data_IF_026427989642
#
_entry.id   IF_026427989642
#
_cell.length_a   1.000
_cell.length_b   1.000
_cell.length_c   1.000
_cell.angle_alpha   90.00
_cell.angle_beta   90.00
_cell.angle_gamma   90.00
#
_symmetry.space_group_name_H-M   'P 1'
#
loop_
_entity.id
_entity.type
_entity.pdbx_description
1 polymer ?
#
# COMPACT_ATOMS: atom_id res chain seq x y z
N UNK A 1 -51.19 -22.29 13.53
CA UNK A 1 -52.75 -22.11 13.95
C UNK A 1 -53.30 -22.37 13.37
N UNK A 2 -53.21 -22.64 11.87
CA UNK A 2 -54.53 -23.05 10.79
C UNK A 2 -55.00 -24.17 11.14
N UNK A 3 -53.86 -25.35 10.89
CA UNK A 3 -54.07 -26.39 11.58
C UNK A 3 -54.74 -26.54 12.87
N UNK A 4 -54.42 -26.35 14.31
CA UNK A 4 -55.07 -26.26 15.32
C UNK A 4 -56.37 -25.73 15.16
N UNK A 5 -56.64 -24.52 14.90
CA UNK A 5 -58.13 -24.09 14.47
C UNK A 5 -58.98 -25.38 13.38
N UNK A 6 -58.40 -25.75 12.48
CA UNK A 6 -59.34 -26.51 11.60
C UNK A 6 -59.06 -27.62 12.52
N UNK A 7 -58.33 -28.25 13.40
CA UNK A 7 -58.73 -29.31 13.98
C UNK A 7 -60.11 -29.24 15.39
N UNK A 8 -59.70 -28.43 15.72
CA UNK A 8 -60.76 -27.71 16.77
C UNK A 8 -62.49 -27.89 15.62
N UNK A 9 -62.43 -26.95 14.84
CA UNK A 9 -63.99 -26.79 13.84
C UNK A 9 -64.14 -28.26 13.66
N UNK A 10 -63.10 -28.89 13.18
CA UNK A 10 -63.55 -30.13 12.66
C UNK A 10 -63.61 -31.52 13.39
N UNK A 11 -63.07 -31.41 14.76
CA UNK A 11 -63.45 -32.36 15.60
C UNK A 11 -62.29 -33.30 15.34
N UNK A 12 -61.54 -33.23 14.73
CA UNK A 12 -60.08 -34.06 14.02
C UNK A 12 -58.70 -34.41 15.16
N UNK A 13 -58.76 -34.92 16.68
CA UNK A 13 -58.23 -35.07 17.23
C UNK A 13 -56.19 -35.33 16.85
N UNK A 14 -56.08 -35.84 15.48
CA UNK A 14 -54.88 -35.81 14.84
C UNK A 14 -54.28 -34.10 14.53
N UNK A 15 -55.21 -33.68 14.13
CA UNK A 15 -55.12 -32.00 13.46
C UNK A 15 -54.65 -31.11 14.77
N UNK A 16 -55.36 -31.40 15.94
CA UNK A 16 -55.19 -30.98 16.94
C UNK A 16 -53.93 -30.86 17.37
N UNK A 17 -53.20 -32.51 17.72
CA UNK A 17 -51.79 -33.08 18.24
C UNK A 17 -50.59 -32.20 17.07
N UNK A 18 -50.99 -32.25 15.65
CA UNK A 18 -49.91 -32.07 15.03
C UNK A 18 -49.96 -30.21 15.15
N UNK A 19 -51.21 -29.50 15.38
CA UNK A 19 -50.92 -28.36 15.33
C UNK A 19 -50.31 -28.28 16.30
N UNK A 20 -50.46 -28.56 17.59
CA UNK A 20 -49.73 -28.48 19.22
C UNK A 20 -48.37 -28.53 19.19
N UNK A 21 -47.95 -29.70 18.55
CA UNK A 21 -46.85 -29.84 18.25
C UNK A 21 -45.89 -29.15 17.46
N UNK A 22 -46.58 -28.98 16.23
CA UNK A 22 -45.63 -27.62 15.15
C UNK A 22 -45.40 -26.14 16.54
N UNK A 23 -46.38 -25.82 17.16
CA UNK A 23 -46.17 -24.44 17.63
C UNK A 23 -45.32 -25.10 19.15
N UNK A 24 -45.19 -25.93 19.83
CA UNK A 24 -44.32 -26.03 20.47
C UNK A 24 -42.64 -26.25 20.31
N UNK A 25 -42.53 -27.06 18.59
CA UNK A 25 -41.69 -26.99 17.96
C UNK A 25 -41.13 -25.80 17.83
N UNK A 26 -41.87 -24.87 17.32
CA UNK A 26 -41.73 -23.43 17.18
C UNK A 26 -41.17 -22.42 18.05
N UNK A 27 -41.97 -22.88 19.22
CA UNK A 27 -41.15 -21.98 20.52
C UNK A 27 -39.88 -22.60 20.99
N UNK A 28 -39.88 -23.90 20.58
CA UNK A 28 -38.62 -24.09 21.35
C UNK A 28 -37.27 -23.78 20.33
N UNK A 29 -37.50 -23.59 19.28
CA UNK A 29 -37.06 -23.23 18.22
C UNK A 29 -36.56 -21.90 18.16
N UNK A 30 -37.86 -21.00 19.09
CA UNK A 30 -37.15 -19.46 19.21
C UNK A 30 -36.69 -19.05 19.90
N UNK A 31 -36.47 -20.00 21.33
CA UNK A 31 -35.93 -19.39 22.46
C UNK A 31 -34.05 -19.15 22.64
N UNK A 32 -33.39 -20.11 21.34
CA UNK A 32 -31.75 -19.20 21.62
C UNK A 32 -31.59 -18.12 20.74
N UNK A 33 -32.93 -18.07 20.10
CA UNK A 33 -32.53 -16.66 19.22
C UNK A 33 -33.50 -15.52 20.14
N UNK A 34 -33.85 -15.63 20.52
CA UNK A 34 -34.84 -14.84 21.75
C UNK A 34 -34.26 -14.04 22.74
N UNK A 35 -33.03 -14.94 23.17
CA UNK A 35 -32.03 -15.12 23.95
C UNK A 35 -30.85 -14.47 24.03
N UNK A 36 -31.18 -12.83 24.13
CA UNK A 36 -30.14 -12.02 23.65
C UNK A 36 -28.60 -12.37 24.17
N UNK A 37 -27.48 -12.33 23.92
CA UNK A 37 -26.78 -12.43 24.43
C UNK A 37 -25.82 -10.80 23.98
N UNK A 38 -24.68 -10.32 24.94
CA UNK A 38 -24.31 -8.74 25.25
C UNK A 38 -23.02 -9.28 25.50
N UNK A 39 -22.15 -9.58 25.34
CA UNK A 39 -20.87 -9.70 25.18
C UNK A 39 -20.06 -8.09 25.02
N UNK A 40 -19.44 -7.95 25.75
CA UNK A 40 -17.78 -7.41 24.63
C UNK A 40 -17.19 -7.52 24.57
N UNK A 41 -16.79 -7.31 23.33
CA UNK A 41 -15.66 -8.24 22.20
C UNK A 41 -14.77 -6.52 22.12
N UNK A 42 -13.58 -6.90 22.71
CA UNK A 42 -12.36 -5.58 22.41
C UNK A 42 -11.00 -6.73 21.54
N UNK A 43 -10.59 -5.76 20.30
CA UNK A 43 -10.06 -6.63 19.58
C UNK A 43 -8.57 -5.44 19.15
N UNK A 44 -7.82 -5.83 19.39
CA UNK A 44 -6.21 -5.21 19.26
C UNK A 44 -5.24 -6.09 18.17
N UNK A 45 -4.52 -5.55 17.77
CA UNK A 45 -3.93 -6.00 16.11
C UNK A 45 -2.70 -5.64 16.09
N UNK A 46 -1.65 -6.28 16.69
CA UNK A 46 -0.74 -5.66 16.75
C UNK A 46 0.78 -6.63 15.61
N UNK A 47 1.58 -5.98 15.09
CA UNK A 47 1.23 -4.32 14.49
C UNK A 47 0.48 -4.33 13.90
N UNK A 48 -0.21 -2.89 12.87
CA UNK A 48 -1.20 -2.50 12.77
C UNK A 48 -0.41 -2.37 11.18
N UNK A 49 0.70 -2.12 10.78
CA UNK A 49 1.05 -2.69 9.63
C UNK A 49 2.79 -3.04 9.60
N UNK A 50 2.87 -4.14 9.12
CA UNK A 50 3.46 -4.95 8.21
C UNK A 50 3.97 -5.12 6.67
N UNK A 51 4.93 -6.23 6.40
CA UNK A 51 5.32 -6.31 4.98
C UNK A 51 4.49 -7.37 4.68
N UNK A 52 4.52 -7.75 3.10
CA UNK A 52 4.00 -9.03 3.25
C UNK A 52 4.77 -10.22 3.59
N UNK A 53 4.25 -11.08 4.31
CA UNK A 53 4.98 -12.75 4.72
C UNK A 53 5.33 -12.29 6.19
N UNK A 54 5.22 -11.10 6.82
CA UNK A 54 5.33 -10.94 8.12
C UNK A 54 4.44 -11.27 9.01
N UNK A 55 4.61 -11.29 10.16
CA UNK A 55 3.07 -11.99 11.14
C UNK A 55 2.59 -10.73 11.75
N UNK A 56 1.41 -11.31 11.68
CA UNK A 56 0.55 -10.35 12.93
C UNK A 56 -0.13 -10.98 13.68
N UNK A 57 -0.04 -10.86 14.93
CA UNK A 57 -0.95 -11.04 15.94
C UNK A 57 -2.23 -10.34 16.39
N UNK A 58 -3.81 -10.63 16.48
CA UNK A 58 -4.83 -10.29 16.74
C UNK A 58 -4.99 -11.10 18.48
N UNK A 59 -5.25 -10.54 19.18
CA UNK A 59 -5.57 -10.51 20.54
C UNK A 59 -7.37 -10.25 20.80
N UNK A 60 -8.17 -10.54 21.06
CA UNK A 60 -9.48 -11.18 21.11
C UNK A 60 -9.57 -10.77 22.08
N UNK A 61 -10.34 -9.84 22.83
CA UNK A 61 -10.81 -10.69 25.15
C UNK A 61 -12.45 -9.73 24.75
N UNK A 62 -12.77 -11.20 25.18
CA UNK A 62 -14.36 -11.10 25.33
C UNK A 62 -14.50 -11.02 26.65
N UNK A 63 -15.38 -10.32 26.90
CA UNK A 63 -15.96 -10.10 28.78
C UNK A 63 -17.71 -10.59 28.69
N UNK A 64 -18.05 -10.83 29.76
CA UNK A 64 -19.18 -10.86 30.25
C UNK A 64 -19.61 -9.90 31.29
N UNK A 65 -20.35 -8.45 31.06
CA UNK A 65 -20.76 -7.13 31.93
C UNK A 65 -21.86 -7.69 32.06
N UNK A 66 -22.70 -8.78 32.10
CA UNK A 66 -23.95 -8.45 33.02
C UNK A 66 -23.53 -9.61 34.39
N UNK A 67 -24.68 -9.64 35.42
CA UNK A 67 -24.64 -10.13 36.60
C UNK A 67 -25.19 -11.80 36.65
N UNK A 68 -25.11 -12.14 35.33
CA UNK A 68 -25.65 -13.62 35.49
C UNK A 68 -24.90 -14.02 34.37
N UNK A 69 -24.61 -15.50 34.72
CA UNK A 69 -23.39 -16.14 33.95
C UNK A 69 -24.20 -16.42 32.21
N UNK A 70 -23.36 -16.24 31.60
CA UNK A 70 -23.20 -16.11 30.22
C UNK A 70 -23.05 -18.15 29.61
N UNK A 71 -23.84 -18.81 28.77
CA UNK A 71 -23.57 -19.69 28.07
C UNK A 71 -22.42 -19.92 27.21
N UNK A 72 -21.80 -20.91 26.92
CA UNK A 72 -21.04 -20.82 25.82
C UNK A 72 -21.36 -21.16 24.61
N UNK A 73 -20.61 -20.28 23.59
CA UNK A 73 -20.77 -19.79 22.30
C UNK A 73 -19.96 -19.93 21.30
N UNK A 74 -20.03 -20.06 20.16
CA UNK A 74 -19.10 -19.84 18.87
C UNK A 74 -18.89 -18.65 18.03
N UNK A 75 -18.21 -17.79 18.72
CA UNK A 75 -17.95 -16.87 17.81
C UNK A 75 -17.31 -16.70 16.32
N UNK A 76 -17.43 -15.87 15.60
CA UNK A 76 -17.21 -16.54 13.67
C UNK A 76 -16.43 -14.75 13.91
N UNK A 77 -14.87 -14.79 13.61
CA UNK A 77 -13.95 -13.82 13.05
C UNK A 77 -13.82 -13.94 11.60
N UNK A 78 -13.77 -12.55 10.83
CA UNK A 78 -13.51 -12.36 9.47
C UNK A 78 -12.15 -11.84 9.23
N UNK A 79 -11.48 -12.53 8.30
CA UNK A 79 -10.05 -11.69 8.11
C UNK A 79 -9.89 -11.77 6.79
N UNK A 80 -10.18 -10.99 6.46
CA UNK A 80 -9.79 -10.88 4.70
C UNK A 80 -10.69 -11.78 3.79
N UNK A 81 -12.05 -11.97 4.18
CA UNK A 81 -12.82 -12.95 3.67
C UNK A 81 -12.78 -14.24 4.24
N UNK A 82 -11.58 -14.87 5.31
CA UNK A 82 -11.48 -16.06 5.99
C UNK A 82 -12.31 -15.87 6.94
N UNK A 83 -13.09 -17.38 7.43
CA UNK A 83 -13.51 -17.12 8.89
C UNK A 83 -12.36 -17.68 9.44
N UNK A 84 -12.30 -17.20 10.88
CA UNK A 84 -12.02 -18.03 12.07
C UNK A 84 -13.02 -18.28 13.44
N UNK A 85 -12.76 -19.73 13.27
CA UNK A 85 -13.88 -19.76 14.34
C UNK A 85 -13.64 -19.74 15.94
N UNK A 86 -14.00 -19.18 16.62
CA UNK A 86 -13.68 -18.62 18.26
C UNK A 86 -14.99 -19.51 19.12
N UNK A 87 -14.09 -20.43 19.71
CA UNK A 87 -15.18 -21.06 21.10
C UNK A 87 -14.32 -20.39 22.22
N UNK A 88 -15.73 -19.80 22.40
CA UNK A 88 -15.91 -19.05 23.87
C UNK A 88 -16.75 -20.23 24.77
N UNK A 89 -15.85 -20.46 26.00
CA UNK A 89 -16.40 -20.91 26.83
C UNK A 89 -17.88 -20.34 27.74
N UNK A 90 -18.30 -21.25 28.85
CA UNK A 90 -19.21 -20.35 29.23
C UNK A 90 -18.45 -19.14 30.52
N UNK A 91 -18.96 -18.30 30.38
CA UNK A 91 -18.50 -17.25 31.50
C UNK A 91 -19.42 -16.98 32.67
N UNK A 92 -18.62 -16.68 33.85
CA UNK A 92 -19.68 -16.38 35.05
C UNK A 92 -19.74 -14.44 34.51
N UNK A 93 -20.34 -14.31 35.60
CA UNK A 93 -20.72 -12.44 35.74
C UNK A 93 -18.94 -12.16 36.08
N UNK A 94 -18.86 -10.60 34.88
CA UNK A 94 -17.69 -10.15 35.04
C UNK A 94 -16.39 -11.28 34.74
N UNK A 95 -16.68 -11.99 34.00
CA UNK A 95 -15.65 -12.77 33.65
C UNK A 95 -15.07 -12.63 32.36
N UNK A 96 -13.49 -12.98 31.54
CA UNK A 96 -13.32 -12.70 30.76
C UNK A 96 -12.65 -14.34 29.85
N UNK A 97 -12.48 -13.80 28.81
CA UNK A 97 -11.74 -14.60 27.94
C UNK A 97 -11.40 -13.68 26.82
N UNK A 98 -10.10 -14.82 26.45
CA UNK A 98 -9.17 -14.11 26.04
C UNK A 98 -8.80 -15.00 24.61
N UNK A 99 -8.35 -14.97 23.52
CA UNK A 99 -7.82 -15.82 22.41
C UNK A 99 -7.46 -14.73 21.45
N UNK A 100 -5.88 -15.46 21.59
CA UNK A 100 -4.84 -14.99 20.17
C UNK A 100 -4.99 -16.03 18.96
N UNK A 101 -5.02 -15.11 18.19
CA UNK A 101 -4.66 -16.07 16.66
C UNK A 101 -3.70 -15.00 15.51
N UNK A 102 -3.47 -15.81 14.73
CA UNK A 102 -2.76 -14.82 13.77
C UNK A 102 -3.40 -14.41 12.61
N UNK A 103 -2.75 -13.49 12.00
CA UNK A 103 -3.36 -12.92 10.56
C UNK A 103 -2.95 -13.11 9.88
N UNK A 104 -2.75 -13.48 8.92
CA UNK A 104 -2.48 -14.29 7.84
C UNK A 104 -1.88 -13.23 6.59
N UNK A 105 -0.84 -12.42 6.61
CA UNK A 105 -0.22 -11.18 5.62
C UNK A 105 0.14 -11.67 4.55
N UNK A 106 -0.56 -12.51 3.72
CA UNK A 106 0.05 -13.46 2.23
C UNK A 106 -0.23 -12.33 1.07
N UNK A 107 -1.10 -11.55 1.28
CA UNK A 107 -1.06 -10.45 0.08
C UNK A 107 -1.41 -9.45 0.52
N UNK A 108 -0.33 -8.47 -0.40
CA UNK A 108 -0.18 -7.16 0.25
C UNK A 108 -1.43 -6.38 -0.21
N UNK A 109 -2.02 -5.31 0.62
CA UNK A 109 -3.31 -4.25 0.74
C UNK A 109 -4.03 -3.77 2.39
N UNK A 110 -4.47 -3.65 2.27
CA UNK A 110 -5.28 -2.88 3.20
C UNK A 110 -6.28 -4.15 3.85
N UNK A 111 -6.05 -5.15 4.68
CA UNK A 111 -7.15 -6.12 5.27
C UNK A 111 -7.65 -5.76 6.28
N UNK A 112 -9.35 -6.58 6.40
CA UNK A 112 -9.99 -6.09 7.44
C UNK A 112 -10.53 -7.26 8.28
N UNK A 113 -10.33 -6.78 9.64
CA UNK A 113 -9.64 -8.10 10.57
C UNK A 113 -11.18 -7.24 11.29
N UNK A 114 -12.78 -8.46 11.49
CA UNK A 114 -13.35 -8.42 11.98
C UNK A 114 -14.87 -8.09 11.31
N UNK A 115 -15.94 -7.67 11.39
CA UNK A 115 -16.54 -7.20 12.93
C UNK A 115 -16.28 -9.16 13.39
N UNK A 116 -16.33 -9.45 14.76
CA UNK A 116 -16.40 -10.38 15.66
C UNK A 116 -17.97 -10.74 15.53
N UNK A 117 -18.78 -12.08 15.19
CA UNK A 117 -19.80 -11.94 15.52
C UNK A 117 -21.02 -13.58 15.26
N UNK A 118 -21.26 -13.32 16.14
CA UNK A 118 -22.22 -14.53 17.15
C UNK A 118 -23.58 -14.96 15.72
N UNK A 119 -23.04 -16.19 14.91
CA UNK A 119 -24.58 -16.71 14.02
C UNK A 119 -25.29 -17.89 15.25
N UNK A 120 -26.63 -17.79 15.05
CA UNK A 120 -27.08 -18.45 15.65
C UNK A 120 -28.30 -19.27 14.89
N UNK A 121 -28.39 -20.20 14.87
CA UNK A 121 -29.28 -21.14 14.27
C UNK A 121 -30.21 -22.14 15.10
N UNK A 122 -31.70 -21.94 14.94
CA UNK A 122 -32.78 -22.96 15.69
C UNK A 122 -32.44 -24.51 15.16
N UNK A 123 -32.51 -25.52 16.15
CA UNK A 123 -31.98 -26.84 15.16
C UNK A 123 -33.13 -27.07 14.77
N UNK A 124 -34.03 -26.64 13.86
CA UNK A 124 -35.06 -26.82 13.54
C UNK A 124 -34.85 -25.85 11.39
N UNK A 125 -33.87 -24.75 11.73
CA UNK A 125 -33.56 -24.34 10.95
C UNK A 125 -34.77 -22.71 10.36
N UNK A 126 -35.68 -22.91 11.49
CA UNK A 126 -36.97 -21.63 11.61
C UNK A 126 -35.91 -20.36 11.70
N UNK A 127 -35.35 -20.01 12.14
CA UNK A 127 -34.84 -18.91 12.50
C UNK A 127 -33.39 -18.78 12.70
N UNK A 128 -32.98 -17.71 12.33
CA UNK A 128 -31.31 -17.47 12.29
C UNK A 128 -31.06 -15.78 12.78
N UNK A 129 -30.47 -15.88 13.78
CA UNK A 129 -29.75 -14.33 14.72
C UNK A 129 -28.52 -14.37 14.10
N UNK A 130 -27.95 -13.22 13.44
CA UNK A 130 -26.64 -12.90 13.73
C UNK A 130 -26.54 -11.57 14.43
N UNK A 131 -25.40 -11.43 15.82
CA UNK A 131 -24.84 -10.34 16.32
C UNK A 131 -23.59 -9.87 16.17
N UNK A 132 -23.41 -8.58 15.55
CA UNK A 132 -21.88 -8.32 15.45
C UNK A 132 -21.20 -7.49 16.72
N UNK A 133 -20.13 -7.91 17.13
CA UNK A 133 -19.43 -7.66 18.29
C UNK A 133 -18.06 -7.09 17.97
N UNK A 134 -17.98 -5.99 18.89
CA UNK A 134 -16.51 -5.04 18.70
C UNK A 134 -16.80 -4.47 17.35
N UNK A 135 -15.59 -3.72 17.10
CA UNK A 135 -15.45 -2.92 16.16
C UNK A 135 -14.52 -4.01 14.69
N UNK A 136 -14.77 -3.08 13.77
CA UNK A 136 -13.82 -3.68 12.11
C UNK A 136 -12.48 -3.13 12.84
N UNK A 137 -11.35 -3.58 12.55
CA UNK A 137 -9.73 -3.18 12.56
C UNK A 137 -9.29 -3.54 11.18
N UNK A 138 -8.10 -2.22 11.10
CA UNK A 138 -7.69 -2.16 9.74
C UNK A 138 -6.04 -2.66 10.10
N UNK A 139 -5.55 -3.90 9.00
CA UNK A 139 -4.32 -4.17 8.96
C UNK A 139 -3.36 -3.90 7.94
N UNK A 140 -2.62 -2.58 7.66
CA UNK A 140 -1.64 -2.72 6.71
C UNK A 140 -0.61 -3.55 5.76
N UNK A 141 -1.05 -4.68 5.22
CA UNK A 141 0.41 -5.31 4.29
C UNK A 141 0.67 -4.56 3.16
N UNK A 142 2.06 -3.85 3.47
CA UNK A 142 2.89 -3.11 2.47
C UNK A 142 4.12 -4.22 1.65
N UNK A 143 4.24 -4.41 0.42
CA UNK A 143 4.92 -4.89 -0.11
C UNK A 143 6.22 -5.30 0.29
N UNK A 144 6.72 -6.40 0.20
CA UNK A 144 8.25 -6.69 0.67
C UNK A 144 9.48 -5.57 0.84
N UNK A 145 10.22 -5.17 1.51
CA UNK A 145 11.20 -3.93 0.84
C UNK A 145 12.68 -4.88 0.83
N UNK A 146 13.12 -4.98 -0.41
CA UNK A 146 14.32 -5.44 -0.65
C UNK A 146 15.73 -4.47 0.06
N UNK A 147 17.07 -5.17 0.28
CA UNK A 147 17.76 -3.77 -0.15
C UNK A 147 18.29 -3.95 -1.24
N UNK A 148 18.30 -2.82 -1.49
CA UNK A 148 18.98 -1.81 -2.91
C UNK A 148 20.02 -0.60 -2.80
N UNK A 149 20.60 -0.87 -3.22
CA UNK A 149 21.83 0.26 -3.42
C UNK A 149 21.25 1.34 -4.50
N UNK A 150 20.19 2.24 -4.32
CA UNK A 150 20.11 3.48 -5.12
C UNK A 150 21.41 4.02 -6.14
N UNK A 151 22.03 4.35 -7.31
CA UNK A 151 22.70 4.98 -8.15
C UNK A 151 22.45 6.07 -7.99
N UNK A 152 23.22 6.54 -7.20
CA UNK A 152 23.62 8.36 -7.27
C UNK A 152 24.14 8.80 -8.74
N UNK A 153 23.17 9.05 -9.80
CA UNK A 153 23.99 9.58 -10.81
C UNK A 153 23.98 11.16 -10.49
N UNK A 154 24.75 11.17 -10.55
CA UNK A 154 25.80 12.69 -10.28
C UNK A 154 26.06 12.84 -8.77
N UNK A 155 27.30 13.11 -8.06
CA UNK A 155 28.06 13.62 -7.12
C UNK A 155 26.82 13.96 -5.99
N UNK A 156 26.56 13.10 -5.27
CA UNK A 156 26.11 13.81 -3.80
C UNK A 156 27.40 15.26 -3.70
N UNK A 157 26.77 16.30 -3.66
CA UNK A 157 27.59 17.18 -3.16
C UNK A 157 27.01 17.39 -1.69
N UNK A 158 27.71 16.97 -0.83
CA UNK A 158 27.02 16.85 0.62
C UNK A 158 26.84 18.49 1.09
N UNK A 159 25.65 17.94 1.15
CA UNK A 159 25.12 19.35 1.85
C UNK A 159 24.86 19.12 3.24
N UNK A 160 25.86 19.62 4.62
CA UNK A 160 25.14 19.60 5.75
C UNK A 160 24.10 18.91 6.19
N UNK A 161 24.04 18.22 7.25
CA UNK A 161 23.10 17.86 8.23
C UNK A 161 22.69 18.96 8.44
N UNK A 162 21.45 19.61 7.95
CA UNK A 162 20.73 20.54 8.69
C UNK A 162 19.33 20.56 8.28
N UNK A 163 18.52 20.94 9.29
CA UNK A 163 16.44 20.81 9.17
C UNK A 163 16.82 22.16 8.38
N UNK A 164 16.43 21.69 6.53
CA UNK A 164 15.61 22.29 5.42
C UNK A 164 14.34 23.08 6.08
N UNK A 165 14.95 24.59 5.98
CA UNK A 165 14.52 26.17 6.62
C UNK A 165 14.04 26.19 5.26
N UNK A 166 12.97 26.63 4.64
CA UNK A 166 12.82 27.22 3.07
C UNK A 166 13.71 28.50 3.35
N UNK A 167 14.59 28.22 3.76
CA UNK A 167 15.63 30.02 3.31
C UNK A 167 16.85 29.46 2.47
N UNK A 168 16.97 29.38 1.94
CA UNK A 168 18.18 29.28 0.81
C UNK A 168 19.64 29.74 2.12
N UNK A 169 20.48 28.50 2.67
CA UNK A 169 21.70 29.15 3.42
C UNK A 169 22.63 29.69 2.44
N UNK A 170 22.99 30.90 2.38
CA UNK A 170 23.94 32.14 2.03
C UNK A 170 25.39 30.99 2.16
N UNK A 171 25.96 31.01 0.86
CA UNK A 171 26.95 30.44 0.68
C UNK A 171 27.78 29.24 -0.71
N UNK A 172 26.86 28.55 -0.50
CA UNK A 172 26.59 27.34 -1.19
C UNK A 172 25.97 27.45 -2.55
N UNK A 173 26.14 28.29 -3.52
CA UNK A 173 25.58 28.02 -4.83
C UNK A 173 27.21 28.05 -5.87
N UNK A 174 26.67 26.86 -6.39
CA UNK A 174 27.97 26.39 -7.70
C UNK A 174 27.75 27.09 -8.33
N UNK A 175 28.68 27.95 -8.80
CA UNK A 175 28.93 28.62 -10.09
C UNK A 175 29.07 28.38 -10.86
N UNK A 176 27.42 28.41 -12.27
CA UNK A 176 28.02 27.42 -13.51
C UNK A 176 28.22 28.19 -14.64
N UNK A 177 28.32 29.59 -14.80
CA UNK A 177 29.23 30.35 -15.49
C UNK A 177 29.21 31.60 -14.93
N UNK A 178 30.68 32.65 -15.68
CA UNK A 178 30.73 34.14 -15.58
C UNK A 178 29.81 34.83 -16.91
N UNK A 179 29.00 35.67 -16.31
CA UNK A 179 28.71 36.60 -17.44
C UNK A 179 28.97 38.24 -17.58
N UNK A 180 28.64 38.56 -18.19
CA UNK A 180 28.99 40.00 -18.16
C UNK A 180 27.79 40.76 -17.58
N UNK A 181 27.98 41.46 -16.61
CA UNK A 181 26.62 42.08 -15.73
C UNK A 181 26.03 43.04 -17.01
N UNK A 182 24.28 43.52 -16.77
CA UNK A 182 23.54 43.63 -17.10
C UNK A 182 23.15 44.60 -16.83
N UNK A 183 22.97 46.08 -16.92
CA UNK A 183 21.49 47.11 -16.00
C UNK A 183 20.62 45.61 -15.72
N UNK A 184 19.88 45.83 -14.44
CA UNK A 184 18.92 45.01 -13.58
C UNK A 184 19.53 43.56 -13.07
N UNK A 185 20.86 42.99 -13.16
CA UNK A 185 21.57 41.94 -12.32
C UNK A 185 21.59 42.42 -11.00
N UNK A 186 21.63 41.77 -10.02
CA UNK A 186 21.81 42.00 -8.54
C UNK A 186 23.49 42.26 -8.49
N UNK A 187 23.64 43.15 -7.64
CA UNK A 187 25.29 43.87 -7.33
C UNK A 187 25.86 42.17 -7.02
N UNK A 188 24.89 41.96 -5.63
CA UNK A 188 25.61 41.28 -4.77
C UNK A 188 25.85 39.48 -5.16
N UNK A 189 25.84 39.24 -6.97
CA UNK A 189 26.06 38.04 -7.79
C UNK A 189 27.49 38.56 -8.58
N UNK A 190 28.32 39.89 -7.86
CA UNK A 190 29.28 40.04 -8.71
C UNK A 190 30.05 39.61 -8.56
N UNK A 191 31.27 38.59 -9.67
CA UNK A 191 32.40 38.25 -8.84
C UNK A 191 33.35 39.00 -8.59
N UNK A 192 33.55 39.77 -7.84
CA UNK A 192 34.93 40.74 -7.73
C UNK A 192 36.21 40.05 -7.78
N UNK A 193 36.29 39.27 -8.14
CA UNK A 193 38.00 38.68 -8.26
C UNK A 193 38.19 39.04 -10.03
N UNK A 194 36.65 38.28 -10.56
CA UNK A 194 36.80 38.57 -12.09
C UNK A 194 36.75 40.37 -12.35
N UNK A 195 35.97 40.68 -12.01
CA UNK A 195 35.73 42.09 -12.46
C UNK A 195 36.94 42.61 -11.93
N UNK A 196 37.44 42.31 -11.07
CA UNK A 196 38.80 43.43 -10.62
C UNK A 196 40.17 43.16 -12.03
N UNK A 197 39.86 41.35 -13.20
CA UNK A 197 41.20 41.02 -13.13
C UNK A 197 40.65 41.85 -15.06
N UNK A 198 39.27 41.85 -15.45
CA UNK A 198 38.90 42.25 -16.42
C UNK A 198 38.67 43.85 -16.59
N UNK A 199 38.05 44.69 -16.09
CA UNK A 199 37.79 45.72 -15.83
C UNK A 199 36.39 45.83 -16.08
N UNK A 200 35.64 44.73 -16.61
CA UNK A 200 34.39 44.70 -16.62
C UNK A 200 34.00 44.01 -15.56
N UNK A 201 32.50 44.26 -15.38
CA UNK A 201 32.01 43.92 -14.27
C UNK A 201 30.98 42.47 -14.72
N UNK A 202 31.44 41.18 -13.52
CA UNK A 202 31.02 40.11 -13.78
C UNK A 202 30.10 39.95 -12.49
N UNK A 203 29.01 38.90 -13.40
CA UNK A 203 27.97 38.50 -12.72
C UNK A 203 28.24 36.93 -12.49
N UNK A 204 27.86 36.25 -11.13
CA UNK A 204 27.97 34.69 -11.02
C UNK A 204 26.75 34.26 -11.58
N UNK A 205 26.28 33.65 -12.77
CA UNK A 205 25.57 32.20 -12.92
C UNK A 205 25.05 31.52 -11.68
N UNK A 206 24.27 31.43 -11.15
CA UNK A 206 24.51 30.75 -9.82
C UNK A 206 22.93 28.94 -10.23
N UNK A 207 23.64 27.93 -10.09
CA UNK A 207 22.13 26.56 -10.51
C UNK A 207 21.75 26.88 -9.22
N UNK A 208 20.40 26.76 -9.07
CA UNK A 208 19.90 25.99 -7.66
C UNK A 208 20.38 24.55 -7.99
N UNK A 209 20.46 24.40 -6.96
CA UNK A 209 20.59 23.11 -6.60
C UNK A 209 19.78 21.86 -7.02
N UNK A 210 19.73 21.36 -8.23
CA UNK A 210 18.19 20.89 -8.24
C UNK A 210 18.56 19.28 -7.06
N UNK A 211 17.32 19.30 -6.17
CA UNK A 211 17.26 18.48 -5.58
C UNK A 211 17.29 16.98 -6.12
N UNK A 212 17.79 16.04 -6.30
CA UNK A 212 17.55 15.03 -6.42
C UNK A 212 16.30 14.54 -5.98
N UNK A 213 15.94 13.81 -7.49
CA UNK A 213 14.37 13.36 -7.51
C UNK A 213 14.14 12.32 -8.31
N UNK A 214 14.03 11.20 -7.79
CA UNK A 214 13.53 9.84 -8.42
C UNK A 214 11.94 9.70 -8.76
N UNK A 215 11.60 10.00 -9.86
CA UNK A 215 10.09 9.39 -10.42
C UNK A 215 10.21 7.82 -10.72
N UNK A 216 9.34 7.21 -9.71
CA UNK A 216 9.06 5.94 -10.09
C UNK A 216 7.53 5.58 -11.26
N UNK A 217 7.84 5.15 -12.17
CA UNK A 217 6.41 4.62 -12.78
C UNK A 217 6.46 2.89 -13.00
N UNK A 218 5.18 2.40 -12.44
CA UNK A 218 4.79 1.12 -12.35
C UNK A 218 3.76 0.93 -13.74
N UNK A 219 3.60 0.75 -13.91
CA UNK A 219 2.97 -0.27 -15.22
C UNK A 219 2.27 -1.13 -14.36
N UNK A 220 1.13 -0.96 -14.01
CA UNK A 220 -0.26 -1.50 -13.50
C UNK A 220 -0.80 -2.22 -14.57
N UNK A 221 -0.83 -2.28 -15.52
CA UNK A 221 -1.51 -3.07 -16.83
C UNK A 221 -1.27 -4.59 -16.98
N UNK A 222 -2.88 -5.20 -16.66
CA UNK A 222 -2.52 -6.79 -16.56
C UNK A 222 -2.29 -6.66 -18.23
N UNK A 223 -1.72 -6.45 -19.28
CA UNK A 223 -1.46 -6.29 -20.68
C UNK A 223 0.18 -6.94 -21.06
N UNK A 224 0.72 -5.68 -19.71
CA UNK A 224 2.11 -5.54 -19.63
C UNK A 224 2.56 -6.61 -18.52
N UNK A 225 2.17 -6.49 -17.45
CA UNK A 225 2.28 -7.74 -16.35
C UNK A 225 1.25 -8.89 -16.01
N UNK A 226 1.73 -10.00 -16.30
CA UNK A 226 0.50 -10.81 -15.06
C UNK A 226 0.53 -10.11 -13.86
N UNK A 227 -0.19 -10.95 -12.90
CA UNK A 227 -0.78 -10.71 -11.88
C UNK A 227 0.31 -11.09 -10.78
N UNK A 228 1.01 -12.08 -11.29
CA UNK A 228 2.27 -12.70 -10.29
C UNK A 228 3.60 -11.37 -10.71
N UNK A 229 3.89 -11.64 -12.07
CA UNK A 229 4.94 -10.19 -12.04
C UNK A 229 4.74 -8.98 -11.65
N UNK A 230 3.49 -8.76 -11.52
CA UNK A 230 2.77 -7.25 -10.87
C UNK A 230 2.86 -7.17 -9.61
N UNK A 231 2.87 -8.18 -8.46
CA UNK A 231 3.61 -8.42 -7.14
C UNK A 231 4.61 -8.35 -7.05
N UNK A 232 6.05 -8.66 -7.75
CA UNK A 232 7.41 -8.44 -8.41
C UNK A 232 7.78 -7.30 -8.30
N UNK A 233 6.95 -6.53 -9.53
CA UNK A 233 7.14 -4.89 -9.76
C UNK A 233 6.69 -4.09 -8.72
N UNK A 234 5.40 -4.48 -8.22
CA UNK A 234 4.99 -3.90 -6.74
C UNK A 234 6.54 -3.90 -5.40
N UNK A 235 6.94 -4.91 -5.56
CA UNK A 235 7.91 -4.95 -4.48
C UNK A 235 9.29 -4.13 -5.25
N UNK A 236 9.73 -4.42 -6.09
CA UNK A 236 10.30 -3.84 -6.99
C UNK A 236 10.37 -2.05 -6.80
N UNK A 237 9.20 -1.58 -6.85
CA UNK A 237 8.93 -0.31 -6.65
C UNK A 237 9.11 0.32 -5.31
N UNK A 238 8.98 -0.24 -3.86
CA UNK A 238 8.86 -0.21 -2.86
C UNK A 238 9.72 -0.28 -2.48
N UNK A 239 10.78 -1.12 -2.88
CA UNK A 239 11.97 -1.32 -2.61
C UNK A 239 13.44 -0.57 -3.25
N UNK A 240 12.65 0.66 -4.32
CA UNK A 240 13.63 1.59 -5.12
C UNK A 240 13.19 2.97 -4.33
N UNK A 241 11.99 2.61 -3.83
CA UNK A 241 11.36 4.22 -3.47
C UNK A 241 11.73 4.37 -2.24
N UNK A 242 11.78 3.26 -1.31
CA UNK A 242 12.69 2.85 0.30
C UNK A 242 13.87 3.85 0.22
N UNK A 243 14.73 2.76 -0.59
CA UNK A 243 15.96 3.11 -0.27
C UNK A 243 16.63 4.56 -0.82
N UNK A 244 15.48 5.08 -1.88
CA UNK A 244 15.84 6.40 -2.40
C UNK A 244 15.71 7.62 -1.54
N UNK A 245 14.48 7.42 -0.55
CA UNK A 245 13.64 8.37 0.05
C UNK A 245 15.04 8.52 1.35
N UNK A 246 15.74 7.15 1.60
CA UNK A 246 16.51 7.08 2.61
C UNK A 246 17.46 7.81 2.25
N UNK A 247 18.41 8.16 1.35
CA UNK A 247 19.44 8.71 0.64
C UNK A 247 19.16 10.15 0.45
N UNK A 248 17.73 10.88 1.04
CA UNK A 248 17.74 11.95 0.71
C UNK A 248 17.02 12.42 -0.13
N UNK A 249 16.45 11.69 -1.41
CA UNK A 249 15.63 11.74 -2.69
C UNK A 249 14.26 11.77 -2.65
N UNK A 250 13.97 12.72 -3.39
CA UNK A 250 11.90 13.00 -2.85
C UNK A 250 12.07 12.10 -4.21
N UNK A 251 10.93 11.02 -4.11
CA UNK A 251 10.27 10.15 -4.75
C UNK A 251 8.77 10.95 -5.14
N UNK A 252 8.12 10.57 -6.44
CA UNK A 252 7.26 10.56 -6.61
C UNK A 252 6.94 9.19 -7.35
N UNK A 253 6.10 8.52 -6.91
CA UNK A 253 5.28 7.20 -7.70
C UNK A 253 4.00 7.66 -8.47
N UNK A 254 4.02 7.29 -10.23
CA UNK A 254 3.18 7.75 -10.91
C UNK A 254 3.17 5.95 -11.70
N UNK A 255 1.09 5.84 -11.68
CA UNK A 255 0.86 4.59 -12.21
C UNK A 255 0.94 4.59 -13.65
N UNK A 256 0.64 3.47 -14.35
CA UNK A 256 0.28 3.80 -16.14
C UNK A 256 -0.87 4.61 -16.50
N UNK A 257 -2.11 4.69 -15.59
CA UNK A 257 -2.68 5.32 -15.47
C UNK A 257 -2.37 7.02 -15.56
N UNK A 258 -1.30 7.11 -15.16
CA UNK A 258 -1.67 8.48 -15.16
C UNK A 258 -1.75 9.37 -13.72
N UNK A 259 -2.20 7.99 -12.21
CA UNK A 259 -2.90 8.39 -10.54
C UNK A 259 -0.92 8.99 -10.59
N UNK A 260 -0.84 10.02 -9.74
CA UNK A 260 0.69 10.75 -9.25
C UNK A 260 0.23 10.41 -7.78
N UNK A 261 1.03 9.78 -7.03
CA UNK A 261 1.36 9.87 -5.59
C UNK A 261 1.64 11.56 -5.20
N UNK A 262 1.67 12.58 -3.80
CA UNK A 262 2.00 12.94 -3.12
C UNK A 262 3.45 12.77 -3.00
N UNK A 263 4.74 13.77 -3.00
CA UNK A 263 5.91 13.23 -3.19
C UNK A 263 6.38 12.90 -1.47
N UNK A 264 7.34 11.53 -1.64
CA UNK A 264 7.75 11.23 -0.60
C UNK A 264 9.49 12.12 -0.39
N UNK A 265 9.58 12.91 0.83
CA UNK A 265 10.75 13.63 0.84
C UNK A 265 11.35 13.20 1.90
N UNK A 266 10.96 12.57 2.95
CA UNK A 266 11.67 12.13 3.96
C UNK A 266 11.11 10.79 4.73
N UNK A 267 11.38 10.18 5.63
CA UNK A 267 11.03 8.38 5.81
C UNK A 267 9.84 8.77 6.53
N UNK A 268 9.53 9.69 7.13
CA UNK A 268 7.82 9.90 7.70
C UNK A 268 6.72 10.11 6.69
N UNK A 269 7.28 10.32 5.35
CA UNK A 269 6.45 10.84 4.31
C UNK A 269 6.23 9.08 3.60
N UNK A 270 7.40 8.03 3.64
CA UNK A 270 7.08 7.16 3.14
C UNK A 270 5.85 6.42 3.22
N UNK A 271 5.17 6.25 4.74
CA UNK A 271 4.56 5.34 4.67
C UNK A 271 2.86 5.88 4.34
N UNK A 272 2.51 7.03 3.61
CA UNK A 272 1.79 7.44 2.45
C UNK A 272 1.96 6.44 1.16
N UNK A 273 2.83 6.30 0.96
CA UNK A 273 3.50 6.15 -0.49
C UNK A 273 3.63 4.55 -0.89
N UNK A 274 3.89 3.72 0.77
CA UNK A 274 4.04 2.37 1.36
C UNK A 274 2.28 1.61 1.17
N UNK A 275 1.23 2.77 1.88
CA UNK A 275 -0.13 3.01 1.80
C UNK A 275 -0.31 2.53 0.43
N UNK A 276 0.05 3.33 -0.80
CA UNK A 276 -0.83 3.62 -2.22
C UNK A 276 -0.32 2.38 -2.62
N UNK A 277 1.33 1.68 -2.68
CA UNK A 277 1.91 0.56 -3.04
C UNK A 277 0.98 -0.73 -2.31
N UNK A 278 0.26 -1.00 -1.56
CA UNK A 278 -0.53 -1.74 -1.27
C UNK A 278 -1.60 -1.73 -1.57
N UNK A 279 -2.39 -0.60 -2.04
CA UNK A 279 -3.74 -0.61 -2.57
C UNK A 279 -3.85 -0.45 -4.10
N UNK A 280 -2.59 -0.26 -4.98
CA UNK A 280 -2.62 -0.15 -6.23
C UNK A 280 -2.88 -1.85 -6.84
N UNK A 281 -3.79 -1.61 -7.42
CA UNK A 281 -4.48 -2.74 -8.29
C UNK A 281 -4.23 -2.81 -9.85
N UNK A 282 -4.32 -3.99 -10.45
CA UNK A 282 -4.22 -3.82 -11.75
C UNK A 282 -5.30 -3.45 -12.49
N UNK A 283 -5.45 -2.38 -13.50
CA UNK A 283 -6.32 -2.21 -14.12
C UNK A 283 -6.27 -1.64 -16.01
N UNK A 284 -6.84 -2.93 -16.52
CA UNK A 284 -7.10 -2.71 -17.78
C UNK A 284 -6.91 -0.87 -18.16
N UNK A 285 -6.09 -0.58 -19.12
CA UNK A 285 -5.45 0.78 -19.69
C UNK A 285 -5.12 -0.17 -21.14
N UNK A 286 -5.65 1.41 -22.37
CA UNK A 286 -5.73 0.73 -23.54
C UNK A 286 -4.08 1.50 -24.10
N UNK A 287 -3.54 2.40 -23.26
CA UNK A 287 -2.75 3.21 -23.91
C UNK A 287 -1.60 3.83 -23.07
N UNK A 288 -0.36 3.06 -23.17
CA UNK A 288 1.17 3.05 -23.00
C UNK A 288 1.68 4.60 -23.05
N UNK A 289 0.66 5.17 -24.08
CA UNK A 289 1.56 6.81 -23.91
C UNK A 289 1.37 7.55 -23.20
N UNK A 290 -0.32 7.50 -22.60
CA UNK A 290 -0.44 8.45 -21.22
C UNK A 290 0.19 7.82 -20.02
N UNK A 291 0.48 6.86 -19.69
CA UNK A 291 1.50 6.59 -18.55
C UNK A 291 3.04 7.53 -18.98
N UNK A 292 3.33 7.63 -20.20
CA UNK A 292 4.81 8.41 -20.34
C UNK A 292 4.76 9.79 -20.26
N UNK A 293 3.12 10.86 -20.61
CA UNK A 293 2.50 11.74 -20.41
C UNK A 293 2.54 12.55 -19.11
N UNK A 294 2.27 11.26 -17.85
CA UNK A 294 1.61 11.83 -16.78
C UNK A 294 3.12 12.12 -16.21
N UNK A 295 4.27 10.99 -16.74
CA UNK A 295 5.58 11.20 -16.22
C UNK A 295 6.26 13.07 -16.25
N UNK A 296 5.64 12.92 -18.10
CA UNK A 296 6.16 14.32 -18.39
C UNK A 296 5.24 15.44 -18.08
N UNK A 297 4.00 15.66 -17.44
CA UNK A 297 2.94 16.62 -17.51
C UNK A 297 3.67 17.46 -16.09
N UNK A 298 4.50 17.29 -15.37
CA UNK A 298 5.19 18.00 -14.15
C UNK A 298 5.93 17.23 -13.18
N UNK A 299 6.91 16.86 -13.71
CA UNK A 299 8.12 16.45 -13.23
C UNK A 299 9.41 17.31 -13.90
N UNK A 300 10.48 17.61 -13.22
CA UNK A 300 11.55 18.87 -13.71
C UNK A 300 12.92 17.99 -13.39
N UNK A 301 13.34 16.90 -14.50
CA UNK A 301 14.50 16.14 -14.33
C UNK A 301 14.85 15.13 -13.84
N UNK A 302 16.03 14.96 -13.34
CA UNK A 302 16.52 13.96 -11.94
C UNK A 302 16.32 12.49 -12.77
N UNK A 303 15.94 11.25 -11.86
CA UNK A 303 16.32 9.96 -12.11
C UNK A 303 14.89 9.33 -12.50
N UNK A 304 15.09 8.84 -13.81
CA UNK A 304 13.86 8.12 -13.79
C UNK A 304 13.65 6.49 -14.21
N UNK A 305 12.63 5.50 -13.17
CA UNK A 305 12.75 4.70 -13.06
C UNK A 305 11.37 4.12 -13.11
N UNK A 306 11.10 3.14 -14.37
CA UNK A 306 10.27 2.45 -15.29
C UNK A 306 10.27 1.02 -14.86
N UNK A 307 9.16 0.53 -14.16
CA UNK A 307 9.06 -0.78 -13.88
C UNK A 307 7.66 -1.47 -14.85
N UNK A 308 8.27 -2.17 -15.87
CA UNK A 308 7.17 -2.88 -16.40
C UNK A 308 7.38 -4.33 -16.68
N UNK A 309 6.43 -5.17 -17.52
CA UNK A 309 6.66 -6.54 -18.34
C UNK A 309 6.30 -6.18 -20.12
N UNK A 310 6.39 -4.49 -20.21
CA UNK A 310 6.28 -4.35 -22.38
C UNK A 310 7.53 -3.77 -22.45
N UNK A 311 8.84 -3.71 -22.00
CA UNK A 311 9.85 -3.04 -22.34
C UNK A 311 10.28 -3.16 -24.02
N UNK A 312 9.43 -3.15 -25.06
CA UNK A 312 9.51 -2.93 -26.01
C UNK A 312 10.45 -2.02 -26.77
N UNK A 313 10.66 -1.77 -27.96
CA UNK A 313 11.75 -0.80 -29.03
C UNK A 313 11.02 0.43 -29.09
N UNK A 314 9.89 0.48 -29.10
CA UNK A 314 9.09 1.90 -29.17
C UNK A 314 9.41 2.53 -27.87
N UNK A 315 8.73 2.03 -26.89
CA UNK A 315 8.50 2.28 -25.58
C UNK A 315 10.25 2.79 -24.96
N UNK A 316 11.11 1.93 -25.04
CA UNK A 316 12.65 2.60 -24.58
C UNK A 316 12.74 3.54 -25.77
N UNK A 317 12.34 3.59 -26.96
CA UNK A 317 12.49 4.69 -28.01
C UNK A 317 12.42 6.00 -27.48
N UNK A 318 11.21 6.15 -27.45
CA UNK A 318 10.25 7.17 -26.54
C UNK A 318 11.04 7.69 -25.28
N UNK A 319 11.24 6.87 -24.35
CA UNK A 319 12.08 6.81 -23.01
C UNK A 319 13.24 7.41 -23.38
N UNK A 320 14.28 7.44 -24.49
CA UNK A 320 15.80 7.40 -24.68
C UNK A 320 15.15 9.28 -25.03
N UNK A 321 14.09 9.48 -25.63
CA UNK A 321 13.87 10.82 -26.35
C UNK A 321 13.54 11.89 -25.03
N UNK A 322 13.57 11.58 -23.63
CA UNK A 322 13.02 12.52 -22.73
C UNK A 322 14.20 12.77 -22.55
N UNK A 323 13.90 14.37 -22.27
CA UNK A 323 15.06 15.47 -22.11
C UNK A 323 14.89 15.31 -20.46
N UNK A 324 15.69 15.91 -19.53
CA UNK A 324 15.42 15.98 -18.47
C UNK A 324 16.15 14.88 -17.27
N UNK A 325 15.90 13.74 -17.51
CA UNK A 325 16.22 12.51 -17.55
C UNK A 325 17.55 12.47 -16.80
N UNK A 326 18.00 11.95 -15.95
CA UNK A 326 19.47 11.43 -16.01
C UNK A 326 20.20 10.20 -15.00
N UNK A 327 20.10 9.23 -14.73
CA UNK A 327 19.76 8.25 -15.61
C UNK A 327 18.04 8.02 -15.56
N UNK A 328 17.95 7.19 -16.80
CA UNK A 328 16.75 6.78 -17.03
C UNK A 328 16.86 4.90 -17.04
N UNK A 329 16.05 4.73 -16.46
CA UNK A 329 16.47 2.70 -16.22
C UNK A 329 14.84 2.23 -15.87
N UNK A 330 14.92 1.28 -16.86
CA UNK A 330 13.53 0.49 -17.26
C UNK A 330 13.94 -1.01 -16.89
N UNK A 331 13.48 -1.56 -15.28
CA UNK A 331 13.24 -2.76 -14.96
C UNK A 331 11.82 -3.54 -15.80
N UNK A 332 12.19 -4.23 -16.07
CA UNK A 332 11.78 -5.55 -17.33
C UNK A 332 11.50 -6.94 -16.68
N UNK A 333 10.15 -6.83 -16.00
CA UNK A 333 10.06 -7.73 -14.76
C UNK A 333 9.05 -8.98 -15.95
N UNK A 334 9.00 -8.76 -16.89
CA UNK A 334 8.49 -9.81 -18.14
C UNK A 334 9.19 -11.40 -18.39
N UNK A 335 10.39 -11.16 -17.58
CA UNK A 335 10.62 -12.57 -17.27
C UNK A 335 11.46 -13.45 -19.24
N UNK A 336 11.44 -12.06 -20.17
CA UNK A 336 11.57 -12.78 -21.79
C UNK A 336 13.41 -12.62 -21.81
N UNK A 337 13.81 -13.00 -22.12
CA UNK A 337 15.11 -12.64 -23.13
C UNK A 337 15.57 -12.32 -23.97
N UNK A 338 14.81 -11.40 -24.65
CA UNK A 338 15.53 -10.77 -25.74
C UNK A 338 16.15 -9.41 -25.36
N UNK A 339 17.64 -9.18 -25.68
CA UNK A 339 18.17 -7.94 -25.18
C UNK A 339 17.36 -7.05 -25.98
N UNK A 340 16.65 -5.82 -25.67
CA UNK A 340 16.43 -4.46 -26.28
C UNK A 340 17.26 -3.40 -25.36
N UNK A 341 17.89 -2.63 -26.44
CA UNK A 341 18.73 -2.04 -25.75
C UNK A 341 18.29 -0.46 -26.43
N UNK A 342 18.27 0.45 -25.59
CA UNK A 342 18.37 1.81 -26.49
C UNK A 342 18.85 3.09 -25.69
N UNK A 343 19.85 4.04 -26.57
CA UNK A 343 20.74 4.84 -26.09
C UNK A 343 20.10 5.68 -25.39
N UNK A 344 20.98 6.13 -23.96
CA UNK A 344 20.25 6.55 -23.22
C UNK A 344 19.46 6.14 -21.62
N UNK A 345 19.49 4.80 -21.85
CA UNK A 345 18.31 4.07 -20.90
C UNK A 345 19.15 2.58 -21.03
N UNK A 346 19.46 2.73 -19.05
CA UNK A 346 19.22 1.46 -18.82
C UNK A 346 18.05 0.66 -18.75
N UNK A 347 18.60 -0.85 -19.10
CA UNK A 347 17.11 -1.88 -19.04
C UNK A 347 17.95 -2.74 -18.12
N UNK A 348 17.22 -3.06 -16.89
CA UNK A 348 17.44 -4.26 -16.02
C UNK A 348 16.72 -5.17 -16.14
N UNK A 349 16.83 -6.19 -16.50
CA UNK A 349 15.71 -7.53 -16.45
C UNK A 349 15.92 -8.56 -15.33
N UNK A 350 14.74 -9.34 -14.72
CA UNK A 350 14.88 -9.56 -13.73
C UNK A 350 13.17 -10.41 -13.52
N UNK A 351 13.16 -12.10 -13.64
CA UNK A 351 11.47 -12.36 -13.47
C UNK A 351 11.32 -12.13 -12.07
N UNK A 352 11.90 -11.88 -11.00
CA UNK A 352 11.94 -12.08 -9.51
C UNK A 352 12.32 -10.32 -9.06
N UNK A 353 11.72 -9.76 -7.69
CA UNK A 353 12.41 -8.97 -6.87
C UNK A 353 13.51 -9.19 -6.64
N UNK A 354 14.15 -10.03 -6.04
CA UNK A 354 15.21 -10.12 -5.79
C UNK A 354 16.24 -10.32 -6.87
N UNK A 355 16.01 -10.91 -7.91
CA UNK A 355 17.24 -10.83 -9.24
C UNK A 355 16.67 -9.56 -10.12
N UNK A 356 15.97 -8.98 -9.73
CA UNK A 356 15.97 -7.73 -10.46
C UNK A 356 16.89 -6.47 -9.50
N UNK A 357 16.51 -6.69 -8.21
CA UNK A 357 17.29 -5.70 -7.16
C UNK A 357 18.88 -5.92 -7.35
N UNK A 358 19.07 -7.19 -7.47
CA UNK A 358 20.73 -7.95 -6.94
C UNK A 358 21.19 -7.55 -8.42
N UNK A 359 20.66 -7.09 -9.80
CA UNK A 359 21.10 -6.88 -11.01
C UNK A 359 21.17 -5.34 -10.93
N UNK A 360 20.88 -4.14 -10.28
CA UNK A 360 20.23 -3.30 -10.37
C UNK A 360 21.94 -2.90 -9.74
N UNK A 361 22.16 -3.70 -8.61
CA UNK A 361 22.86 -3.28 -7.46
C UNK A 361 24.58 -3.37 -8.38
N UNK A 362 24.76 -4.34 -8.89
CA UNK A 362 25.46 -4.88 -9.78
C UNK A 362 25.44 -3.13 -11.18
N UNK A 363 24.69 -2.73 -11.70
CA UNK A 363 24.81 -1.78 -12.27
C UNK A 363 25.21 -0.63 -11.13
N UNK A 364 24.46 -0.29 -10.04
CA UNK A 364 25.11 0.98 -9.59
C UNK A 364 26.58 0.80 -8.87
N UNK A 365 27.60 -0.43 -8.60
CA UNK A 365 28.95 -0.02 -8.46
C UNK A 365 29.78 -0.22 -9.37
N UNK A 366 29.02 -0.16 -10.70
CA UNK A 366 30.01 0.29 -11.71
C UNK A 366 30.19 2.03 -12.20
#
# INVERSE_FOLDING_TARGET
MALWSAGLTLGLPVLRGLGGFALGAFVVALVPVLVRVRPVAERTVEPTRLERGDRATARLVIHNPRNQRQAAFTAIDRIAGTIVEVPVPALAPGATFEHVYEVPATRRGRLEIGPLSIDRADPLGLARSRTDLGDVRSLWVHPRRLPVEVVASGRLRHHHDGVSTDQPIRGSNDVRSLREYVPGDELRHVHARASARTGTLFVRELVDPVQPHCTLVLDNRPAALTADAFEEAVEVAASIAWSAVQQGHRVVLCTAEGDRSPAAERPDAMQPLLDRLASVEQVPSTDPVRALEAVARGIRGGWLVVITGAADRKVLAQLGGMRGFDPITVFDVSGWLETVSAPGVTVIRGGTAPEAVGRWDRVARR
#
